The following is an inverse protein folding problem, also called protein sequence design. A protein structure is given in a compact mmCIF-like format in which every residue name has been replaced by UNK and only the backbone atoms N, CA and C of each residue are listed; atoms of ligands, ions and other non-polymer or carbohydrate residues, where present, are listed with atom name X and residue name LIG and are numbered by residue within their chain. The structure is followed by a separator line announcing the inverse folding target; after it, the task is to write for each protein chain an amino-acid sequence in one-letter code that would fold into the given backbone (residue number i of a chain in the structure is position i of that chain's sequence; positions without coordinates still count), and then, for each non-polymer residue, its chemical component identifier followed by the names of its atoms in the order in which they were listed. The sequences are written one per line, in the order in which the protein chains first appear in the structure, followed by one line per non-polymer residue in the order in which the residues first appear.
data_IF_695856726330
#
_entry.id   IF_695856726330
#
_cell.length_a   1.000
_cell.length_b   1.000
_cell.length_c   1.000
_cell.angle_alpha   90.00
_cell.angle_beta   90.00
_cell.angle_gamma   90.00
#
_symmetry.space_group_name_H-M   'P 1'
#
loop_
_entity.id
_entity.type
_entity.pdbx_description
1 polymer ?
#
# COMPACT_ATOMS: atom_id res chain seq x y z
N UNK A 1 1.19 4.31 18.56
CA UNK A 1 1.34 2.97 18.27
C UNK A 1 2.96 3.54 17.36
N UNK A 2 3.88 2.42 18.17
CA UNK A 2 5.41 2.91 17.58
C UNK A 2 5.49 2.99 15.80
N UNK A 3 6.15 3.82 15.26
CA UNK A 3 6.37 3.59 13.79
C UNK A 3 6.78 2.65 13.51
N UNK A 4 7.98 1.70 14.16
CA UNK A 4 8.35 0.42 13.68
C UNK A 4 7.59 -0.79 13.82
N UNK A 5 6.22 -0.80 14.14
CA UNK A 5 5.05 -1.75 14.64
C UNK A 5 4.38 -1.71 12.94
N UNK A 6 4.48 -0.47 13.17
CA UNK A 6 3.18 -0.18 11.42
C UNK A 6 4.26 -0.33 10.15
N UNK A 7 5.31 -0.19 10.43
CA UNK A 7 6.11 -0.71 9.47
C UNK A 7 6.37 -2.34 8.92
N UNK A 8 6.26 -2.73 10.22
CA UNK A 8 6.16 -4.27 10.48
C UNK A 8 5.03 -5.29 9.61
N UNK A 9 3.97 -4.43 10.08
CA UNK A 9 2.98 -4.58 9.47
C UNK A 9 2.11 -4.35 8.03
N UNK A 10 3.27 -3.28 7.79
CA UNK A 10 2.92 -3.02 6.05
C UNK A 10 3.94 -3.72 5.36
N UNK A 11 5.19 -4.25 5.61
CA UNK A 11 5.40 -5.18 4.83
C UNK A 11 5.07 -6.55 4.93
N UNK A 12 4.42 -6.73 5.83
CA UNK A 12 3.58 -8.33 6.26
C UNK A 12 2.68 -8.39 5.15
N UNK A 13 1.68 -7.23 4.59
CA UNK A 13 0.73 -7.11 4.06
C UNK A 13 0.90 -7.15 2.27
N UNK A 14 2.39 -6.41 2.59
CA UNK A 14 3.05 -6.53 1.28
C UNK A 14 3.20 -7.82 0.44
N UNK A 15 4.04 -7.97 1.74
CA UNK A 15 4.26 -9.91 1.00
C UNK A 15 3.33 -10.67 1.32
N UNK A 16 2.43 -10.57 1.64
CA UNK A 16 0.74 -11.32 1.97
C UNK A 16 0.42 -11.18 0.31
N UNK A 17 0.59 -9.86 0.14
CA UNK A 17 -0.34 -9.55 -1.40
C UNK A 17 0.44 -10.06 -2.69
N UNK A 18 1.47 -10.31 -2.09
CA UNK A 18 2.00 -10.59 -3.54
C UNK A 18 1.71 -12.40 -3.51
N UNK A 19 0.90 -13.08 -2.62
CA UNK A 19 0.57 -14.34 -3.24
C UNK A 19 -0.74 -14.29 -3.39
N UNK A 20 -1.34 -13.21 -3.49
CA UNK A 20 -2.70 -13.21 -3.63
C UNK A 20 -3.50 -12.46 -5.20
N UNK A 21 -2.23 -11.42 -5.33
CA UNK A 21 -1.92 -10.77 -6.40
C UNK A 21 -1.14 -10.73 -7.40
N UNK A 22 -1.63 -11.63 -8.76
CA UNK A 22 -0.82 -12.39 -9.30
C UNK A 22 0.23 -11.63 -10.18
N UNK A 23 -0.09 -10.05 -9.89
CA UNK A 23 0.58 -9.00 -10.95
C UNK A 23 1.20 -7.96 -10.23
N UNK A 24 1.41 -8.31 -9.04
CA UNK A 24 2.64 -7.32 -7.94
C UNK A 24 3.90 -8.72 -7.70
N UNK A 25 4.85 -8.29 -8.11
CA UNK A 25 5.61 -9.18 -7.84
C UNK A 25 7.01 -8.13 -6.69
N UNK A 26 7.40 -8.55 -5.62
CA UNK A 26 8.86 -8.19 -4.74
C UNK A 26 9.95 -9.18 -5.05
N UNK A 27 10.96 -8.63 -5.54
CA UNK A 27 12.20 -9.51 -5.45
C UNK A 27 12.45 -10.65 -4.21
N UNK A 28 12.72 -11.56 -4.43
CA UNK A 28 13.16 -12.65 -3.05
C UNK A 28 14.32 -11.74 -2.40
N UNK A 29 13.36 -12.07 -1.10
CA UNK A 29 14.27 -11.06 0.53
C UNK A 29 13.17 -10.76 0.97
N UNK A 30 13.56 -10.93 2.40
CA UNK A 30 13.06 -10.39 3.42
C UNK A 30 12.84 -8.52 3.81
N UNK A 31 14.22 -8.09 3.03
CA UNK A 31 14.70 -7.23 3.30
C UNK A 31 14.06 -6.03 1.67
N UNK A 32 13.45 -6.69 0.84
CA UNK A 32 12.78 -6.26 -0.43
C UNK A 32 11.58 -5.90 0.25
N UNK A 33 10.81 -6.60 0.89
CA UNK A 33 9.40 -6.21 1.44
C UNK A 33 9.42 -5.01 2.45
N UNK A 34 10.42 -4.80 3.35
CA UNK A 34 10.60 -3.73 4.83
C UNK A 34 11.15 -2.80 3.34
N UNK A 35 11.89 -2.52 2.52
CA UNK A 35 12.41 -1.50 1.31
C UNK A 35 11.26 -1.14 0.71
N UNK A 36 10.42 -2.08 0.47
CA UNK A 36 8.93 -1.69 -0.11
C UNK A 36 8.02 -0.76 0.38
N UNK A 37 7.83 -1.35 1.55
CA UNK A 37 6.98 -0.80 2.75
C UNK A 37 7.40 0.28 3.42
N UNK A 38 8.95 0.63 3.29
CA UNK A 38 9.61 1.99 3.49
C UNK A 38 9.35 3.37 2.25
N UNK A 39 9.35 2.75 1.17
CA UNK A 39 9.07 3.48 0.33
C UNK A 39 7.52 4.24 -0.24
N UNK A 40 7.33 3.08 0.06
CA UNK A 40 4.88 3.01 -0.08
C UNK A 40 4.97 4.45 1.39
N UNK A 41 5.02 3.89 2.43
CA UNK A 41 5.64 4.42 3.52
C UNK A 41 5.97 6.47 3.04
N UNK A 42 6.87 6.66 2.71
CA UNK A 42 7.41 8.13 2.76
C UNK A 42 6.65 7.83 1.29
N UNK A 43 5.82 7.78 0.46
CA UNK A 43 5.41 8.32 -0.83
C UNK A 43 3.76 8.49 -0.52
N UNK A 44 3.26 7.75 0.52
CA UNK A 44 1.91 7.97 0.81
C UNK A 44 1.88 8.73 2.36
N UNK A 45 3.24 9.07 2.57
CA UNK A 45 2.66 10.28 3.66
C UNK A 45 2.63 11.55 2.98
N UNK A 46 3.75 11.85 2.13
CA UNK A 46 4.10 13.05 1.37
C UNK A 46 3.06 13.50 0.27
N UNK A 47 2.85 12.27 -0.98
CA UNK A 47 2.09 12.41 -1.57
C UNK A 47 0.60 11.60 -1.54
N UNK A 48 0.42 10.86 -1.05
CA UNK A 48 -1.10 10.31 -1.03
C UNK A 48 -1.53 11.55 0.03
N UNK A 49 -1.60 11.92 1.03
CA UNK A 49 -1.85 12.53 1.88
C UNK A 49 -2.68 14.06 0.95
N UNK A 50 -1.51 14.61 0.59
CA UNK A 50 -1.69 15.86 -0.95
C UNK A 50 -2.56 15.49 -1.97
N UNK A 51 -2.77 14.07 -2.39
CA UNK A 51 -3.48 13.63 -3.52
C UNK A 51 -5.14 13.35 -2.56
N UNK A 52 -4.99 12.84 -1.62
CA UNK A 52 -6.71 12.61 -0.97
C UNK A 52 -6.71 14.31 -0.79
N UNK A 53 -6.04 15.43 -0.49
CA UNK A 53 -6.52 16.50 -0.24
C UNK A 53 -7.04 17.20 -1.36
N UNK A 54 -6.50 16.61 -2.59
CA UNK A 54 -7.27 17.52 -4.07
C UNK A 54 -8.13 16.97 -4.38
N UNK A 55 -7.95 15.42 -4.47
CA UNK A 55 -9.28 14.75 -4.61
C UNK A 55 -10.57 14.57 -3.69
N UNK A 56 -10.49 15.18 -2.54
CA UNK A 56 -11.50 14.87 -1.51
C UNK A 56 -12.80 14.91 -1.92
N UNK A 57 -13.35 16.03 -3.22
CA UNK A 57 -14.53 16.25 -3.44
C UNK A 57 -15.04 14.78 -4.44
N UNK A 58 -13.95 14.58 -5.34
CA UNK A 58 -14.56 12.90 -5.68
C UNK A 58 -14.46 11.82 -4.83
N UNK A 59 -13.42 11.51 -3.52
CA UNK A 59 -13.27 10.56 -2.36
C UNK A 59 -14.92 10.84 -1.74
N UNK A 60 -15.66 12.02 -1.46
CA UNK A 60 -16.68 12.13 -1.05
C UNK A 60 -17.66 11.49 -1.94
N UNK A 61 -17.93 12.14 -3.34
CA UNK A 61 -18.92 11.54 -3.97
C UNK A 61 -18.93 9.50 -4.44
N UNK A 62 -17.76 9.35 -4.26
CA UNK A 62 -17.74 7.70 -4.76
C UNK A 62 -18.09 7.50 -2.90
N UNK A 63 -18.10 7.56 -2.04
CA UNK A 63 -17.77 7.39 -0.96
C UNK A 63 -16.92 6.82 0.16
N UNK A 64 -15.92 7.40 -0.55
CA UNK A 64 -14.33 6.69 -0.17
C UNK A 64 -14.14 5.64 -0.95
N UNK A 65 -14.28 5.36 -2.18
CA UNK A 65 -14.03 4.24 -3.15
C UNK A 65 -12.78 4.71 -4.16
N UNK A 66 -12.85 5.72 -3.99
CA UNK A 66 -11.82 6.83 -4.84
C UNK A 66 -10.60 6.79 -4.20
N UNK A 67 -10.28 6.47 -2.65
CA UNK A 67 -9.34 6.39 -1.92
C UNK A 67 -8.47 5.48 -2.36
N UNK A 68 -8.86 3.97 -2.84
CA UNK A 68 -8.21 2.69 -3.34
C UNK A 68 -7.84 2.91 -4.58
N UNK A 69 -7.90 4.00 -5.65
CA UNK A 69 -7.47 4.81 -6.72
C UNK A 69 -6.49 5.40 -6.23
N UNK A 70 -6.37 6.41 -5.46
CA UNK A 70 -5.20 7.11 -5.03
C UNK A 70 -3.76 5.79 -4.68
N UNK A 71 -4.14 5.22 -3.31
CA UNK A 71 -3.35 4.34 -3.26
C UNK A 71 -2.89 3.42 -4.01
N UNK A 72 -3.57 3.06 -5.40
CA UNK A 72 -3.33 2.10 -5.87
C UNK A 72 -2.15 2.96 -7.13
N UNK A 73 -2.50 4.69 -7.32
CA UNK A 73 -1.35 5.20 -7.81
C UNK A 73 -0.33 5.17 -7.22
N UNK A 74 -0.11 5.44 -5.90
CA UNK A 74 1.02 5.53 -4.79
C UNK A 74 1.93 3.78 -5.51
N UNK A 75 0.91 2.43 -5.27
CA UNK A 75 1.94 1.58 -5.05
C UNK A 75 2.34 1.71 -6.61
N UNK A 76 1.95 2.19 -7.48
CA UNK A 76 2.51 2.28 -9.18
C UNK A 76 3.34 3.63 -8.84
N UNK A 77 3.79 4.41 -8.41
CA UNK A 77 4.75 5.25 -8.22
C UNK A 77 5.80 4.56 -7.36
N UNK A 78 5.44 3.65 -6.76
CA UNK A 78 7.09 3.01 -5.75
C UNK A 78 7.24 2.46 -6.58
N UNK A 79 6.61 1.31 -7.42
CA UNK A 79 7.27 -0.04 -8.65
C UNK A 79 7.94 1.33 -9.36
N UNK A 80 7.40 2.59 -10.09
CA UNK A 80 8.83 3.17 -11.00
C UNK A 80 9.86 3.61 -9.96
N UNK A 81 9.79 3.54 -8.79
CA UNK A 81 11.11 3.99 -8.21
C UNK A 81 11.59 3.28 -7.29
N UNK A 82 11.22 1.75 -7.92
CA UNK A 82 11.66 0.65 -6.70
C UNK A 82 12.21 -0.12 -7.84
N UNK A 83 13.34 -0.84 -7.73
CA UNK A 83 13.88 -1.82 -8.65
C UNK A 83 13.32 -2.97 -8.23
N UNK A 84 13.08 -3.38 -7.30
CA UNK A 84 12.56 -4.72 -6.51
C UNK A 84 10.71 -4.43 -6.67
N UNK A 85 10.04 -3.82 -7.00
CA UNK A 85 8.81 -3.89 -7.32
C UNK A 85 8.01 -3.84 -8.29
N UNK A 86 7.62 -4.68 -8.66
CA UNK A 86 7.33 -5.32 -10.11
C UNK A 86 5.42 -5.09 -10.40
N UNK A 87 5.04 -4.64 -10.80
CA UNK A 87 3.22 -4.30 -11.14
C UNK A 87 3.08 -4.13 -12.54
N UNK A 88 2.76 -5.28 -12.94
CA UNK A 88 2.36 -5.60 -14.30
C UNK A 88 0.92 -4.36 -14.71
N UNK A 89 0.25 -4.30 -14.40
CA UNK A 89 -1.00 -3.37 -14.59
C UNK A 89 -1.42 -2.35 -13.37
N UNK A 90 -2.47 -1.59 -14.13
CA UNK A 90 -2.70 -0.62 -13.15
C UNK A 90 -3.87 -1.21 -11.92
N UNK A 91 -4.83 -2.33 -12.50
CA UNK A 91 -5.99 -2.94 -12.05
C UNK A 91 -5.13 -4.03 -11.27
N UNK A 92 -3.92 -4.16 -11.32
CA UNK A 92 -3.39 -5.51 -9.86
C UNK A 92 -2.96 -4.47 -9.02
N UNK A 93 -2.32 -3.12 -9.07
CA UNK A 93 -2.43 -2.28 -8.17
C UNK A 93 -3.39 -1.95 -7.34
N UNK A 94 -4.42 -1.27 -7.76
CA UNK A 94 -5.75 -1.18 -7.51
C UNK A 94 -6.54 -2.58 -6.38
N UNK A 95 -6.31 -3.76 -7.00
CA UNK A 95 -6.63 -5.11 -6.24
C UNK A 95 -5.61 -4.82 -4.94
N UNK A 96 -4.14 -4.63 -5.35
CA UNK A 96 -3.33 -4.80 -4.29
C UNK A 96 -3.37 -3.56 -3.18
N UNK A 97 -3.89 -2.78 -3.73
CA UNK A 97 -4.13 -1.67 -2.56
C UNK A 97 -5.42 -1.88 -1.48
N UNK A 98 -6.09 -2.11 -2.06
CA UNK A 98 -7.26 -2.73 -1.53
C UNK A 98 -7.07 -4.14 -0.71
N UNK A 99 -6.48 -5.01 -1.08
CA UNK A 99 -6.08 -6.38 -0.41
C UNK A 99 -4.84 -5.93 1.16
N UNK A 100 -3.72 -4.93 0.77
CA UNK A 100 -3.00 -3.93 1.62
C UNK A 100 -3.77 -3.37 2.57
N UNK A 101 -4.79 -2.75 2.21
CA UNK A 101 -5.56 -1.67 3.15
C UNK A 101 -6.35 -2.74 4.55
N UNK A 102 -7.00 -3.93 3.51
CA UNK A 102 -8.04 -5.08 4.60
C UNK A 102 -6.48 -5.55 5.18
N UNK A 103 -5.53 -6.07 5.55
CA UNK A 103 -4.67 -6.66 5.82
C UNK A 103 -3.91 -5.70 6.79
N UNK A 104 -3.65 -5.04 6.29
CA UNK A 104 -3.53 -3.61 7.72
C UNK A 104 -4.49 -3.05 8.75
N UNK A 105 -5.65 -2.87 8.16
CA UNK A 105 -6.24 -2.35 8.70
C UNK A 105 -7.45 -3.52 9.73
N UNK A 106 -7.32 -4.94 9.26
CA UNK A 106 -7.49 -5.97 10.10
C UNK A 106 -5.87 -6.29 11.14
N UNK A 107 -4.96 -6.04 11.24
CA UNK A 107 -3.82 -6.60 11.64
C UNK A 107 -3.80 -5.17 12.67
N UNK A 108 -3.99 -3.96 12.67
CA UNK A 108 -4.03 -2.91 13.19
C UNK A 108 -5.07 -2.99 14.63
N UNK A 109 -6.07 -3.55 14.19
CA UNK A 109 -7.07 -3.66 15.05
C UNK A 109 -7.15 -4.91 15.99
N UNK A 110 -6.06 -5.91 16.10
CA UNK A 110 -5.76 -6.77 16.58
C UNK A 110 -4.40 -6.31 17.89
N UNK A 111 -3.51 -5.88 17.03
CA UNK A 111 -2.67 -4.75 17.73
C UNK A 111 -2.81 -3.87 18.24
N UNK A 112 -3.77 -3.33 18.52
CA UNK A 112 -4.35 -2.18 19.43
C UNK A 112 -5.15 -2.56 20.37
N UNK A 113 -5.86 -4.10 20.42
CA UNK A 113 -6.52 -4.94 21.21
C UNK A 113 -5.98 -5.56 22.48
N UNK A 114 -4.86 -5.85 22.26
CA UNK A 114 -3.65 -5.94 22.89
C UNK A 114 -2.89 -5.13 23.93
#
# INVERSE_FOLDING_TARGET
MNLVKRWVILALAFWLTTFIVSGIEIEDGAWNYFWVAALFGVVNTFLGGLLKLFTLPAVILTFGLFVFVINAAMLTLVDRWSDVLTIDKFTSALIGALIISLISGFTNKLVNKA
#
